data_IF_369406120578
#
_entry.id   IF_369406120578
#
_cell.length_a   1.000
_cell.length_b   1.000
_cell.length_c   1.000
_cell.angle_alpha   90.00
_cell.angle_beta   90.00
_cell.angle_gamma   90.00
#
_symmetry.space_group_name_H-M   'P 1'
#
loop_
_entity.id
_entity.type
_entity.pdbx_description
1 polymer ?
#
# COMPACT_ATOMS: atom_id res chain seq x y z
N UNK A 1 9.28 9.32 27.29
CA UNK A 1 8.92 8.60 26.31
C UNK A 1 7.12 7.72 26.49
N UNK A 2 6.34 8.17 25.30
CA UNK A 2 5.26 7.71 25.66
C UNK A 2 4.74 6.26 24.94
N UNK A 3 3.37 5.56 25.46
CA UNK A 3 3.36 4.63 25.22
C UNK A 3 2.41 4.69 24.25
N UNK A 4 2.31 4.77 22.81
CA UNK A 4 1.15 4.59 22.03
C UNK A 4 0.48 3.28 21.46
N UNK A 5 -0.37 3.03 21.88
CA UNK A 5 -1.68 1.59 21.68
C UNK A 5 -2.10 2.00 20.72
N UNK A 6 -2.62 0.64 19.95
CA UNK A 6 -3.64 0.26 18.96
C UNK A 6 -4.60 1.43 19.05
N UNK A 7 -4.80 1.08 19.74
CA UNK A 7 -6.44 1.76 20.31
C UNK A 7 -5.85 3.57 19.63
N UNK A 8 -5.46 3.92 20.36
CA UNK A 8 -4.52 5.44 20.48
C UNK A 8 -4.42 5.48 18.85
N UNK A 9 -3.45 4.40 17.76
CA UNK A 9 -3.85 4.90 16.67
C UNK A 9 -5.22 4.86 16.18
N UNK A 10 -5.94 4.17 15.80
CA UNK A 10 -6.85 3.91 15.32
C UNK A 10 -8.49 5.24 15.77
N UNK A 11 -7.97 5.57 17.27
CA UNK A 11 -8.81 6.80 17.36
C UNK A 11 -8.32 7.74 17.02
N UNK A 12 -7.24 8.15 16.55
CA UNK A 12 -6.92 9.48 16.36
C UNK A 12 -6.87 10.07 15.03
N UNK A 13 -6.28 8.46 13.76
CA UNK A 13 -5.92 9.03 12.32
C UNK A 13 -7.27 8.66 11.98
N UNK A 14 -7.17 9.80 11.08
CA UNK A 14 -7.89 9.94 9.58
C UNK A 14 -6.99 9.96 8.06
N UNK A 15 -8.16 9.63 7.29
CA UNK A 15 -7.24 9.83 5.68
C UNK A 15 -6.99 10.41 5.22
N UNK A 16 -8.05 11.93 5.56
CA UNK A 16 -7.45 12.90 4.78
C UNK A 16 -6.34 13.33 6.01
N UNK A 17 -6.11 13.27 6.78
CA UNK A 17 -4.86 13.67 7.64
C UNK A 17 -4.05 12.95 7.29
N UNK A 18 -3.46 11.77 7.20
CA UNK A 18 -2.69 10.80 6.75
C UNK A 18 -2.33 11.13 5.69
N UNK A 19 -3.24 11.29 4.50
CA UNK A 19 -2.81 11.48 3.31
C UNK A 19 -1.94 13.00 3.21
N UNK A 20 -2.40 14.06 3.75
CA UNK A 20 -2.06 15.34 3.75
C UNK A 20 -0.91 15.33 4.39
N UNK A 21 -0.54 14.25 5.30
CA UNK A 21 0.68 14.40 6.22
C UNK A 21 1.93 13.81 5.10
N UNK A 22 1.52 12.62 4.23
CA UNK A 22 2.09 11.76 3.61
C UNK A 22 2.67 12.42 2.75
N UNK A 23 1.62 13.31 1.72
CA UNK A 23 2.07 14.28 0.45
C UNK A 23 2.99 15.04 1.03
N UNK A 24 2.76 15.89 1.91
CA UNK A 24 3.79 17.17 2.59
C UNK A 24 5.33 16.20 3.05
N UNK A 25 5.05 15.28 3.61
CA UNK A 25 6.46 14.35 3.93
C UNK A 25 7.32 13.86 3.36
N UNK A 26 6.55 13.13 1.95
CA UNK A 26 7.42 12.89 0.61
C UNK A 26 7.86 13.95 0.21
N UNK A 27 7.60 14.87 0.03
CA UNK A 27 8.11 16.45 -0.49
C UNK A 27 9.02 16.77 0.47
N UNK A 28 9.56 16.68 0.82
CA UNK A 28 10.58 17.02 1.74
C UNK A 28 11.93 15.96 2.04
N UNK A 29 12.69 16.62 2.45
CA UNK A 29 14.03 15.39 2.35
C UNK A 29 14.14 14.96 3.61
N UNK A 30 14.36 13.68 3.15
CA UNK A 30 14.52 12.42 3.95
C UNK A 30 15.98 11.35 4.09
N UNK A 31 16.30 10.43 5.14
CA UNK A 31 17.14 9.31 5.73
C UNK A 31 16.21 8.26 4.96
N UNK A 32 16.10 7.29 4.02
CA UNK A 32 15.88 5.83 4.53
C UNK A 32 16.82 4.72 3.68
N UNK A 33 17.11 4.27 4.46
CA UNK A 33 18.36 3.50 4.43
C UNK A 33 17.74 1.78 4.18
N UNK A 34 17.98 1.26 3.11
CA UNK A 34 17.61 -0.25 2.88
C UNK A 34 17.36 -0.83 3.75
N UNK A 35 16.03 -1.46 4.07
CA UNK A 35 15.35 -2.15 5.27
C UNK A 35 16.34 -3.48 5.65
N UNK A 36 16.60 -3.95 6.85
CA UNK A 36 17.42 -4.99 7.14
C UNK A 36 16.45 -6.17 7.90
N UNK A 37 16.79 -7.45 6.90
CA UNK A 37 15.50 -8.44 7.15
C UNK A 37 16.81 -9.37 7.81
N UNK A 38 15.98 -9.52 9.03
CA UNK A 38 17.26 -11.63 9.28
C UNK A 38 16.13 -12.59 8.97
N UNK A 39 16.75 -13.28 8.81
CA UNK A 39 16.05 -14.79 8.96
C UNK A 39 16.03 -15.44 10.40
N UNK A 40 15.30 -15.71 10.86
CA UNK A 40 15.62 -15.98 12.47
C UNK A 40 15.75 -17.91 11.82
N UNK A 41 15.45 -18.78 10.77
CA UNK A 41 15.57 -19.94 10.69
C UNK A 41 16.39 -19.99 9.37
N UNK A 42 17.46 -21.09 9.48
CA UNK A 42 18.02 -21.65 8.46
C UNK A 42 17.79 -22.67 7.77
N UNK A 43 16.25 -23.36 7.94
CA UNK A 43 15.59 -24.17 7.31
C UNK A 43 14.77 -23.63 5.96
N UNK A 44 14.93 -24.14 5.17
CA UNK A 44 14.12 -23.83 3.82
C UNK A 44 13.05 -23.37 3.58
N UNK A 45 12.43 -23.82 4.29
CA UNK A 45 10.60 -24.32 4.43
C UNK A 45 10.21 -22.99 5.57
N UNK A 46 11.02 -22.41 6.39
CA UNK A 46 10.89 -21.66 7.54
C UNK A 46 11.10 -19.88 7.40
N UNK A 47 10.10 -19.37 7.33
CA UNK A 47 10.13 -18.10 6.62
C UNK A 47 10.12 -16.79 7.52
N UNK A 48 10.40 -16.95 8.76
CA UNK A 48 10.34 -16.42 9.56
C UNK A 48 11.55 -15.46 10.13
N UNK A 49 10.76 -14.24 10.17
CA UNK A 49 12.12 -13.05 9.53
C UNK A 49 11.33 -12.21 10.98
N UNK A 50 13.01 -11.36 11.34
CA UNK A 50 13.08 -9.84 11.94
C UNK A 50 13.34 -8.72 10.94
N UNK A 51 12.65 -8.06 11.11
CA UNK A 51 13.19 -6.68 10.06
C UNK A 51 13.20 -5.21 10.86
N UNK A 52 14.20 -4.57 10.30
CA UNK A 52 14.48 -3.18 11.40
C UNK A 52 14.59 -2.56 10.03
N UNK A 53 13.51 -0.94 9.99
CA UNK A 53 13.23 0.03 9.00
C UNK A 53 13.74 1.55 9.44
N UNK A 54 14.79 1.83 10.05
CA UNK A 54 14.83 3.17 10.41
C UNK A 54 14.88 4.21 8.83
N UNK A 55 14.34 5.19 9.31
CA UNK A 55 14.16 6.42 8.74
C UNK A 55 14.50 8.28 9.25
N UNK A 56 14.57 8.66 8.72
CA UNK A 56 14.47 10.37 9.49
C UNK A 56 14.22 11.27 8.48
N UNK A 57 14.15 12.21 9.25
CA UNK A 57 13.62 13.83 8.48
C UNK A 57 14.35 14.77 9.25
N UNK A 58 13.97 16.31 9.36
CA UNK A 58 14.25 16.67 10.21
C UNK A 58 14.09 17.09 11.24
N UNK A 59 12.97 16.86 11.74
CA UNK A 59 12.48 16.92 12.90
C UNK A 59 12.50 15.40 13.63
N UNK A 60 12.34 14.18 12.94
CA UNK A 60 12.44 13.43 14.01
C UNK A 60 13.28 11.94 13.66
N UNK A 61 13.52 11.10 14.24
CA UNK A 61 13.90 9.74 13.91
C UNK A 61 12.90 8.52 13.97
N UNK A 62 12.87 7.52 13.42
CA UNK A 62 12.08 6.30 13.80
C UNK A 62 12.78 5.11 13.13
N UNK A 63 12.48 4.29 13.90
CA UNK A 63 13.31 2.72 13.62
C UNK A 63 11.26 1.58 13.61
N UNK A 64 11.35 1.21 12.79
CA UNK A 64 9.88 0.51 12.65
C UNK A 64 10.80 -0.99 12.78
N UNK A 65 10.32 -1.76 14.11
CA UNK A 65 11.08 -3.38 13.90
C UNK A 65 9.73 -3.93 13.58
N UNK A 66 9.91 -5.36 12.97
CA UNK A 66 8.62 -5.94 13.43
C UNK A 66 9.25 -7.39 12.87
N UNK A 67 8.01 -8.23 13.30
CA UNK A 67 8.72 -9.91 13.38
C UNK A 67 7.54 -10.26 12.17
N UNK A 68 8.21 -11.35 11.28
CA UNK A 68 7.19 -12.22 10.26
C UNK A 68 6.64 -13.56 10.95
N UNK A 69 5.77 -13.90 10.71
CA UNK A 69 5.72 -15.51 11.36
C UNK A 69 4.42 -16.17 10.50
N UNK A 70 4.86 -17.04 9.64
CA UNK A 70 3.90 -17.06 8.55
C UNK A 70 2.73 -18.01 9.34
N UNK A 71 3.32 -18.86 9.68
CA UNK A 71 2.80 -20.17 10.36
C UNK A 71 1.80 -19.87 11.66
N UNK A 72 1.54 -18.52 12.07
CA UNK A 72 1.33 -18.12 13.60
C UNK A 72 -0.10 -17.83 13.49
N UNK A 73 -0.67 -18.09 12.63
CA UNK A 73 -1.93 -18.02 11.84
C UNK A 73 -2.71 -19.52 12.38
N UNK A 74 -2.23 -20.48 12.45
CA UNK A 74 -2.48 -21.61 12.76
C UNK A 74 -2.72 -22.14 14.12
N UNK A 75 -2.11 -20.93 15.25
CA UNK A 75 -1.52 -20.99 16.62
C UNK A 75 -2.77 -20.10 17.03
N UNK A 76 -3.77 -19.20 16.36
CA UNK A 76 -4.16 -18.38 16.43
C UNK A 76 -3.70 -16.47 16.74
N UNK A 77 -2.50 -16.66 16.43
CA UNK A 77 -1.79 -15.53 16.27
C UNK A 77 -1.68 -14.69 15.27
N UNK A 78 -1.19 -13.46 15.00
CA UNK A 78 -1.35 -12.33 14.06
C UNK A 78 0.36 -12.69 13.31
N UNK A 79 0.16 -13.26 11.82
CA UNK A 79 1.53 -13.68 10.88
C UNK A 79 2.58 -12.17 11.33
N UNK A 80 2.11 -11.21 11.60
CA UNK A 80 2.68 -9.99 11.84
C UNK A 80 3.21 -9.19 12.85
N UNK A 81 3.50 -8.61 13.97
CA UNK A 81 4.20 -7.54 15.47
C UNK A 81 4.60 -6.80 14.40
N UNK A 82 3.95 -5.46 15.05
CA UNK A 82 5.07 -4.25 14.89
C UNK A 82 5.23 -3.55 15.80
N UNK A 83 6.46 -2.80 15.78
CA UNK A 83 6.39 -1.48 16.84
C UNK A 83 7.60 -0.63 16.53
N UNK A 84 7.02 0.53 16.28
CA UNK A 84 7.61 2.00 15.95
C UNK A 84 8.29 2.84 17.20
N UNK A 85 9.78 2.70 17.06
CA UNK A 85 10.89 3.64 18.13
C UNK A 85 10.65 5.25 17.39
N UNK A 86 10.16 6.25 17.83
CA UNK A 86 10.69 7.45 17.75
C UNK A 86 11.24 8.25 18.82
N UNK A 87 12.28 8.87 18.19
CA UNK A 87 13.48 9.60 18.99
C UNK A 87 13.50 11.23 17.82
N UNK A 88 13.60 12.16 19.46
CA UNK A 88 13.93 13.81 18.64
C UNK A 88 15.61 13.50 17.77
N UNK A 89 15.03 14.45 16.52
CA UNK A 89 16.29 14.81 15.89
C UNK A 89 17.36 15.23 16.35
N UNK A 90 17.48 16.39 17.63
CA UNK A 90 17.77 17.51 18.03
C UNK A 90 18.61 16.87 18.73
N UNK A 91 18.18 15.82 19.95
CA UNK A 91 18.96 15.81 21.13
C UNK A 91 19.32 14.23 21.03
N UNK A 92 18.80 13.53 20.34
CA UNK A 92 18.33 11.79 20.33
C UNK A 92 17.22 11.23 21.48
N UNK A 93 16.59 12.22 21.93
CA UNK A 93 15.69 11.79 23.50
C UNK A 93 14.61 10.61 22.97
N UNK A 94 14.10 9.66 23.50
CA UNK A 94 12.92 9.05 22.95
C UNK A 94 11.81 9.38 23.14
N UNK A 95 11.45 9.60 22.42
CA UNK A 95 9.66 10.29 22.18
C UNK A 95 8.67 9.59 22.35
N UNK A 96 8.40 8.07 21.84
CA UNK A 96 7.87 7.39 22.15
C UNK A 96 7.89 5.88 21.50
N UNK A 97 6.87 5.10 21.93
CA UNK A 97 6.97 3.59 21.67
C UNK A 97 5.49 3.13 21.02
N UNK A 98 5.42 3.10 19.10
CA UNK A 98 3.79 3.32 18.51
C UNK A 98 4.15 1.98 18.21
N UNK A 99 2.38 1.52 18.57
CA UNK A 99 1.73 0.30 17.91
C UNK A 99 2.15 0.34 16.44
N UNK A 100 2.83 -0.14 15.63
CA UNK A 100 3.31 -0.10 14.41
C UNK A 100 2.84 -1.11 13.51
N UNK A 101 1.78 -2.12 14.02
CA UNK A 101 0.97 -3.13 13.47
C UNK A 101 -0.28 -2.11 12.70
N UNK A 102 -0.89 -1.20 14.04
CA UNK A 102 -2.02 -0.64 13.05
C UNK A 102 -1.47 0.70 12.46
N UNK A 103 -0.04 1.14 12.63
CA UNK A 103 0.15 2.31 11.98
C UNK A 103 0.31 1.25 10.34
N UNK A 104 1.00 0.59 10.28
CA UNK A 104 1.55 -0.16 8.79
C UNK A 104 -0.22 0.05 7.98
N UNK A 105 -1.10 -0.74 8.52
CA UNK A 105 -2.52 -0.43 8.50
C UNK A 105 -2.92 1.02 7.30
N UNK A 106 -2.93 1.80 8.22
CA UNK A 106 -2.75 3.00 8.28
C UNK A 106 -2.10 3.61 6.96
N UNK A 107 -0.35 3.97 7.00
CA UNK A 107 0.51 3.68 6.05
C UNK A 107 0.36 3.38 4.77
N UNK A 108 -0.39 2.18 4.63
CA UNK A 108 0.00 1.29 3.51
C UNK A 108 -1.42 1.58 2.32
N UNK A 109 -2.41 1.93 3.21
CA UNK A 109 -3.68 2.57 2.69
C UNK A 109 -3.15 3.55 2.08
N UNK A 110 -2.90 5.23 2.94
CA UNK A 110 -2.87 6.45 3.02
C UNK A 110 -1.77 6.26 1.49
N UNK A 111 -0.31 6.08 1.30
CA UNK A 111 0.27 5.41 -0.02
C UNK A 111 -0.31 5.41 -0.89
N UNK A 112 -1.14 4.21 -0.97
CA UNK A 112 -1.69 3.82 -1.99
C UNK A 112 -2.56 4.62 -2.58
N UNK A 113 -3.67 5.63 -1.82
CA UNK A 113 -4.47 6.40 -2.12
C UNK A 113 -3.86 7.67 -2.34
N UNK A 114 -2.87 8.46 -1.88
CA UNK A 114 -1.75 9.04 -2.42
C UNK A 114 -1.37 9.11 -3.74
N UNK A 115 -1.12 7.84 -4.20
CA UNK A 115 -0.64 7.69 -5.40
C UNK A 115 -1.86 7.68 -6.22
N UNK A 116 -3.30 7.07 -5.90
CA UNK A 116 -4.50 7.18 -6.50
C UNK A 116 -4.69 8.43 -6.74
N UNK A 117 -4.15 9.06 -5.83
CA UNK A 117 -5.05 10.71 -6.03
C UNK A 117 -3.79 11.48 -7.25
N UNK A 118 -2.71 11.43 -7.54
CA UNK A 118 -1.78 11.90 -8.29
C UNK A 118 -2.40 11.10 -9.50
N UNK A 119 -2.47 9.93 -9.73
CA UNK A 119 -2.61 8.91 -11.08
C UNK A 119 -3.64 8.34 -11.38
N UNK A 120 -4.82 8.42 -10.47
CA UNK A 120 -6.04 8.39 -11.29
C UNK A 120 -6.66 9.72 -11.73
N UNK A 121 -7.66 9.10 -12.79
CA UNK A 121 -8.60 10.53 -13.14
C UNK A 121 -9.63 11.00 -11.82
N UNK A 122 -9.79 11.91 -12.12
CA UNK A 122 -10.44 13.32 -10.92
C UNK A 122 -11.75 13.00 -10.82
N UNK A 123 -12.55 12.42 -11.79
CA UNK A 123 -13.90 11.75 -12.03
C UNK A 123 -14.30 10.45 -11.82
N UNK A 124 -13.27 9.87 -11.54
CA UNK A 124 -12.70 8.14 -11.12
C UNK A 124 -14.39 8.18 -10.10
N UNK A 125 -14.97 6.90 -10.67
CA UNK A 125 -16.50 6.63 -9.71
C UNK A 125 -16.48 5.10 -9.47
N UNK A 126 -15.61 4.46 -10.23
CA UNK A 126 -16.01 3.05 -10.03
C UNK A 126 -14.59 2.41 -9.39
N UNK A 127 -14.42 1.57 -8.20
CA UNK A 127 -13.36 0.91 -7.54
C UNK A 127 -13.64 -0.72 -7.87
N UNK A 128 -12.92 -1.39 -8.41
CA UNK A 128 -12.67 -2.71 -7.94
C UNK A 128 -11.38 -2.85 -7.24
N UNK A 129 -11.73 -3.42 -6.00
CA UNK A 129 -10.53 -4.12 -5.03
C UNK A 129 -10.59 -5.71 -4.73
N UNK A 130 -9.26 -6.05 -5.36
CA UNK A 130 -8.70 -7.59 -4.95
C UNK A 130 -8.15 -7.93 -3.60
N UNK A 131 -9.47 -8.70 -3.06
CA UNK A 131 -8.89 -8.84 -1.53
C UNK A 131 -9.75 -8.93 -0.44
N UNK A 132 -9.94 -9.77 0.68
CA UNK A 132 -10.39 -9.77 2.06
C UNK A 132 -10.01 -9.71 3.23
N UNK A 133 -8.77 -9.33 3.09
CA UNK A 133 -7.42 -9.68 4.06
C UNK A 133 -7.84 -7.94 4.81
N UNK A 134 -7.04 -7.82 6.19
CA UNK A 134 -6.70 -6.86 6.81
C UNK A 134 -6.33 -5.75 6.38
N UNK A 135 -5.84 -5.54 5.41
CA UNK A 135 -5.72 -4.31 4.69
C UNK A 135 -6.74 -3.44 3.79
N UNK A 136 -7.71 -4.14 3.46
CA UNK A 136 -9.27 -4.13 2.79
C UNK A 136 -9.88 -3.06 2.99
N UNK A 137 -10.25 -2.72 4.11
CA UNK A 137 -11.27 -1.74 5.02
C UNK A 137 -10.51 -0.63 4.47
N UNK A 138 -8.95 -0.57 5.36
CA UNK A 138 -8.49 0.61 5.47
C UNK A 138 -8.16 1.23 3.76
N UNK A 139 -7.52 0.20 3.17
CA UNK A 139 -7.57 0.30 1.62
C UNK A 139 -8.99 0.99 1.13
N UNK A 140 -9.79 0.14 1.19
CA UNK A 140 -11.06 0.75 0.69
C UNK A 140 -11.30 2.54 1.28
N UNK A 141 -11.39 2.40 2.36
CA UNK A 141 -11.33 3.43 2.88
C UNK A 141 -11.06 4.94 2.53
N UNK A 142 -9.48 4.94 2.08
CA UNK A 142 -8.39 5.55 1.99
C UNK A 142 -8.52 5.87 0.76
N UNK A 143 -9.01 5.09 -0.56
CA UNK A 143 -9.70 5.17 -1.53
C UNK A 143 -10.74 6.42 -2.16
N UNK A 144 -11.81 6.20 -1.24
CA UNK A 144 -13.07 6.91 -0.80
C UNK A 144 -12.60 8.05 -0.93
N UNK A 145 -11.50 8.65 0.08
CA UNK A 145 -11.29 9.60 0.98
C UNK A 145 -10.68 10.50 -0.17
N UNK A 146 -10.22 10.23 -1.46
CA UNK A 146 -9.30 10.83 -2.26
C UNK A 146 -10.08 10.87 -3.65
N UNK A 147 -11.02 10.32 -4.12
CA UNK A 147 -12.04 10.11 -5.25
C UNK A 147 -13.97 10.18 -4.87
N UNK A 148 -14.25 10.58 -5.60
CA UNK A 148 -16.20 10.66 -5.57
C UNK A 148 -16.58 9.16 -5.52
N UNK A 149 -16.08 7.96 -5.35
CA UNK A 149 -16.07 6.97 -5.68
C UNK A 149 -18.26 6.79 -5.41
N UNK A 150 -18.57 6.48 -6.36
CA UNK A 150 -20.23 5.67 -5.91
C UNK A 150 -20.17 4.33 -5.96
N UNK A 151 -19.28 3.50 -6.31
CA UNK A 151 -19.09 2.13 -6.82
C UNK A 151 -18.24 1.49 -6.10
N UNK A 152 -18.11 0.52 -5.64
CA UNK A 152 -17.27 -0.48 -5.01
C UNK A 152 -17.37 -1.54 -5.13
N UNK A 153 -17.00 -2.57 -6.11
CA UNK A 153 -16.95 -4.34 -6.54
C UNK A 153 -15.56 -5.02 -5.48
N UNK A 154 -15.94 -5.30 -5.03
CA UNK A 154 -14.91 -6.50 -3.95
C UNK A 154 -14.80 -8.17 -4.89
N UNK A 155 -13.44 -8.26 -5.11
CA UNK A 155 -12.90 -9.32 -5.70
C UNK A 155 -12.44 -10.44 -4.84
N UNK A 156 -12.79 -11.70 -4.11
CA UNK A 156 -11.85 -12.33 -3.30
C UNK A 156 -12.48 -13.81 -2.95
N UNK A 157 -11.44 -14.82 -3.00
CA UNK A 157 -11.82 -15.79 -3.44
C UNK A 157 -12.58 -16.29 -2.10
N UNK A 158 -12.66 -16.11 -0.37
CA UNK A 158 -13.67 -16.40 0.12
C UNK A 158 -14.43 -14.87 0.28
N UNK A 159 -15.69 -15.16 -0.07
CA UNK A 159 -17.14 -14.57 -0.39
C UNK A 159 -17.72 -13.77 0.92
N UNK A 160 -17.54 -14.77 1.89
CA UNK A 160 -18.21 -14.18 2.99
C UNK A 160 -17.45 -13.60 3.90
N UNK A 161 -16.00 -13.44 4.00
CA UNK A 161 -15.56 -12.66 3.72
C UNK A 161 -15.24 -11.14 3.56
N UNK A 162 -15.50 -11.11 2.37
CA UNK A 162 -16.19 -10.18 1.80
C UNK A 162 -17.17 -9.55 1.93
N UNK A 163 -18.44 -10.06 2.21
CA UNK A 163 -19.77 -9.57 2.09
C UNK A 163 -19.65 -8.96 3.14
N UNK A 164 -18.74 -10.04 4.69
CA UNK A 164 -19.09 -8.66 5.85
C UNK A 164 -18.16 -7.54 5.73
N UNK A 165 -16.99 -7.44 4.85
CA UNK A 165 -16.21 -6.30 5.30
C UNK A 165 -17.36 -5.25 4.32
N UNK A 166 -17.90 -5.42 3.48
CA UNK A 166 -18.95 -4.65 2.21
C UNK A 166 -20.38 -4.42 3.58
N UNK A 167 -20.30 -5.01 4.66
CA UNK A 167 -21.63 -4.57 5.46
C UNK A 167 -20.80 -3.14 6.14
N UNK A 168 -19.90 -3.78 6.59
CA UNK A 168 -19.35 -2.95 7.71
C UNK A 168 -18.71 -1.29 6.73
N UNK A 169 -18.47 -1.62 5.69
CA UNK A 169 -18.09 -0.28 4.73
C UNK A 169 -19.44 0.47 4.47
N UNK A 170 -21.02 -0.23 3.83
CA UNK A 170 -22.04 0.30 3.78
C UNK A 170 -22.60 0.71 5.05
N UNK A 171 -22.36 0.42 6.07
CA UNK A 171 -23.00 1.29 7.46
C UNK A 171 -22.39 2.66 7.28
N UNK A 172 -21.21 2.87 6.85
CA UNK A 172 -20.30 4.23 6.60
C UNK A 172 -20.43 5.01 5.49
N UNK A 173 -20.59 4.15 4.72
CA UNK A 173 -20.91 5.15 3.26
C UNK A 173 -22.24 4.65 2.42
N UNK A 174 -23.08 5.08 2.83
CA UNK A 174 -24.34 5.08 2.24
C UNK A 174 -24.85 5.65 0.93
N UNK A 175 -23.84 6.46 0.49
CA UNK A 175 -23.81 6.65 -1.15
C UNK A 175 -23.04 6.21 -2.01
N UNK A 176 -22.37 4.60 -1.42
CA UNK A 176 -21.68 3.80 -2.28
C UNK A 176 -22.39 3.19 -2.51
N UNK A 177 -22.65 2.51 -3.87
CA UNK A 177 -22.80 1.08 -4.07
C UNK A 177 -21.79 -0.60 -3.67
N UNK A 178 -22.13 -0.75 -2.77
CA UNK A 178 -20.95 -2.25 -2.39
C UNK A 178 -21.48 -3.76 -2.82
N UNK A 179 -20.72 -4.09 -3.85
CA UNK A 179 -21.32 -5.44 -4.10
C UNK A 179 -19.95 -6.64 -4.01
N UNK A 180 -20.21 -7.57 -4.08
CA UNK A 180 -18.99 -8.58 -4.55
C UNK A 180 -19.36 -9.13 -5.95
N UNK A 181 -18.27 -9.19 -6.42
CA UNK A 181 -17.76 -9.08 -7.91
C UNK A 181 -17.07 -10.91 -8.27
N UNK A 182 -16.69 -10.96 -9.88
CA UNK A 182 -15.48 -12.14 -9.72
C UNK A 182 -14.55 -11.20 -10.81
N UNK A 183 -13.44 -11.82 -10.65
CA UNK A 183 -12.58 -11.72 -11.77
C UNK A 183 -12.56 -11.57 -12.98
N UNK A 184 -13.51 -11.03 -13.73
CA UNK A 184 -13.67 -11.29 -15.23
C UNK A 184 -13.80 -9.95 -15.82
N UNK A 185 -14.05 -10.08 -17.34
CA UNK A 185 -14.01 -9.02 -18.37
C UNK A 185 -14.94 -7.68 -17.93
N UNK A 186 -16.39 -8.33 -17.68
CA UNK A 186 -17.21 -7.11 -17.53
C UNK A 186 -16.67 -6.59 -15.91
N UNK A 187 -16.10 -7.01 -15.01
CA UNK A 187 -16.09 -6.59 -13.82
C UNK A 187 -15.08 -5.38 -14.20
N UNK A 188 -13.85 -5.33 -14.78
CA UNK A 188 -12.68 -4.71 -15.08
C UNK A 188 -12.76 -3.74 -15.96
N UNK A 189 -13.68 -3.87 -17.56
CA UNK A 189 -13.62 -3.32 -18.34
C UNK A 189 -14.75 -1.95 -17.32
N UNK A 190 -15.74 -2.43 -16.49
CA UNK A 190 -16.08 -1.05 -16.31
C UNK A 190 -15.36 0.01 -14.73
N UNK A 191 -13.88 -0.77 -14.12
CA UNK A 191 -13.77 -0.40 -13.31
C UNK A 191 -12.75 0.92 -13.82
N UNK A 192 -13.10 1.95 -13.10
CA UNK A 192 -12.00 3.32 -12.91
C UNK A 192 -10.73 3.13 -12.18
N UNK A 193 -10.82 2.60 -11.36
CA UNK A 193 -9.54 2.06 -10.45
C UNK A 193 -9.56 0.90 -9.89
N UNK A 194 -8.43 0.00 -10.48
CA UNK A 194 -8.24 -1.53 -9.80
C UNK A 194 -7.02 -1.38 -8.46
N UNK A 195 -7.40 -1.71 -7.29
CA UNK A 195 -6.82 -1.67 -6.79
C UNK A 195 -6.30 -3.36 -5.84
N UNK A 196 -4.75 -3.82 -6.11
CA UNK A 196 -4.86 -5.18 -5.54
C UNK A 196 -4.15 -5.05 -3.94
N UNK A 197 -4.75 -5.91 -2.81
CA UNK A 197 -3.85 -6.15 -1.89
C UNK A 197 -3.87 -7.66 -1.45
N UNK A 198 -3.52 -8.70 -2.49
CA UNK A 198 -3.50 -10.01 -1.96
C UNK A 198 -2.38 -10.85 -1.95
N UNK A 199 -2.29 -11.90 -1.19
CA UNK A 199 -0.95 -12.53 -1.17
C UNK A 199 -0.70 -13.61 -2.75
N UNK A 200 -1.02 -12.80 -3.56
CA UNK A 200 -1.64 -13.96 -4.64
C UNK A 200 -0.05 -14.14 -5.48
N UNK A 201 0.13 -15.56 -5.63
CA UNK A 201 1.54 -15.91 -6.71
C UNK A 201 1.20 -15.65 -8.31
N UNK A 202 -0.20 -15.44 -8.45
CA UNK A 202 -0.30 -15.76 -10.07
C UNK A 202 -1.54 -14.04 -10.39
N UNK A 203 -1.12 -13.93 -11.70
CA UNK A 203 -2.18 -12.84 -11.73
C UNK A 203 -3.37 -13.10 -11.70
N UNK A 204 -4.35 -11.92 -11.14
CA UNK A 204 -6.08 -11.80 -10.52
C UNK A 204 -6.54 -11.21 -11.52
N UNK A 205 -5.80 -10.70 -12.72
CA UNK A 205 -6.95 -10.32 -13.91
C UNK A 205 -5.82 -10.43 -15.04
N UNK A 206 -6.58 -10.81 -16.04
CA UNK A 206 -6.08 -9.97 -17.78
C UNK A 206 -6.14 -8.54 -17.61
N UNK A 207 -4.31 -8.01 -18.35
CA UNK A 207 -4.46 -6.46 -18.22
C UNK A 207 -5.27 -6.15 -19.69
N UNK A 208 -5.75 -7.45 -20.86
CA UNK A 208 -6.50 -6.73 -21.44
C UNK A 208 -7.75 -6.36 -21.23
N UNK A 209 -8.46 -6.76 -20.45
CA UNK A 209 -9.21 -6.28 -19.63
C UNK A 209 -9.40 -4.79 -19.31
N UNK A 210 -8.06 -4.35 -18.92
CA UNK A 210 -8.33 -2.90 -18.35
C UNK A 210 -9.04 -1.53 -19.64
N UNK A 211 -9.82 -0.88 -19.08
CA UNK A 211 -10.22 0.22 -20.16
C UNK A 211 -9.50 1.17 -20.13
N UNK A 212 -9.30 2.11 -21.06
CA UNK A 212 -8.05 2.89 -21.39
C UNK A 212 -8.51 4.40 -20.15
N UNK A 213 -7.97 4.71 -19.28
CA UNK A 213 -7.98 5.71 -18.41
C UNK A 213 -8.00 4.90 -17.39
N UNK A 214 -7.96 3.29 -16.99
CA UNK A 214 -7.68 2.68 -15.87
C UNK A 214 -6.67 3.43 -14.78
N UNK A 215 -6.59 3.44 -13.33
CA UNK A 215 -5.36 3.46 -12.56
C UNK A 215 -5.53 2.47 -12.00
N UNK A 216 -4.31 1.77 -11.60
CA UNK A 216 -4.30 0.61 -11.17
C UNK A 216 -2.90 0.22 -9.66
N UNK A 217 -3.68 0.07 -8.67
CA UNK A 217 -2.71 -0.33 -7.54
C UNK A 217 -2.49 -1.80 -7.30
N UNK A 218 -0.83 -1.95 -6.91
CA UNK A 218 -0.37 -3.38 -6.46
C UNK A 218 0.51 -3.21 -5.51
N UNK A 219 -0.04 -3.74 -4.38
CA UNK A 219 0.18 -3.34 -3.09
C UNK A 219 0.63 -4.71 -2.16
N UNK A 220 0.01 -5.84 -2.43
CA UNK A 220 -0.61 -6.94 -1.89
C UNK A 220 1.06 -7.85 -2.00
N UNK A 221 1.79 -8.01 -2.82
CA UNK A 221 2.59 -8.82 -3.12
C UNK A 221 4.06 -8.17 -3.12
N UNK A 222 5.32 -8.76 -2.20
CA UNK A 222 6.57 -8.28 -2.29
C UNK A 222 7.71 -9.55 -2.32
N UNK A 223 7.51 -10.53 -3.49
CA UNK A 223 8.27 -11.35 -3.91
C UNK A 223 8.52 -11.54 -4.94
N UNK A 224 9.68 -11.60 -5.62
CA UNK A 224 10.44 -11.42 -6.59
C UNK A 224 10.06 -12.50 -7.98
N UNK A 225 9.51 -13.49 -7.43
CA UNK A 225 9.51 -14.56 -8.56
C UNK A 225 7.49 -14.86 -8.29
N UNK A 226 7.09 -13.65 -8.05
CA UNK A 226 5.42 -13.63 -7.96
C UNK A 226 5.10 -12.60 -8.49
N UNK A 227 3.56 -12.48 -8.87
CA UNK A 227 2.74 -11.28 -9.11
C UNK A 227 1.59 -11.02 -9.40
N UNK A 228 0.63 -10.10 -8.77
CA UNK A 228 -0.43 -9.86 -8.88
C UNK A 228 -1.23 -10.08 -10.12
N UNK A 229 -0.32 -9.14 -10.76
CA UNK A 229 -1.16 -9.01 -12.53
C UNK A 229 0.11 -9.66 -13.33
N UNK A 230 -0.56 -9.54 -14.74
CA UNK A 230 0.41 -10.52 -15.57
C UNK A 230 1.16 -9.20 -16.53
N UNK A 231 2.01 -9.95 -17.43
CA UNK A 231 2.74 -8.89 -18.03
C UNK A 231 2.17 -8.03 -18.89
N UNK A 232 1.08 -7.76 -19.46
CA UNK A 232 0.41 -7.10 -20.46
C UNK A 232 0.31 -5.72 -19.47
N UNK A 233 -0.51 -6.08 -18.32
CA UNK A 233 -1.29 -4.80 -17.32
C UNK A 233 0.52 -3.66 -17.33
N UNK A 234 1.50 -4.44 -17.36
CA UNK A 234 2.90 -3.47 -16.74
C UNK A 234 3.37 -2.63 -18.01
N UNK A 235 3.18 -3.89 -19.65
CA UNK A 235 3.40 -2.99 -20.79
C UNK A 235 2.76 -2.03 -21.08
N UNK A 236 1.41 -2.25 -20.69
CA UNK A 236 0.72 -1.16 -21.48
C UNK A 236 -0.34 0.31 -20.38
N UNK A 237 0.99 0.54 -19.25
CA UNK A 237 0.71 1.52 -18.19
C UNK A 237 2.12 2.62 -18.06
N UNK A 238 1.79 3.74 -18.19
CA UNK A 238 2.85 4.42 -17.42
C UNK A 238 2.85 4.00 -15.56
N UNK A 239 3.99 3.82 -15.71
CA UNK A 239 4.24 2.53 -13.79
C UNK A 239 4.84 3.97 -13.38
N UNK A 240 4.48 3.46 -11.67
CA UNK A 240 5.01 4.44 -11.03
C UNK A 240 5.12 3.51 -9.71
N UNK A 241 6.76 3.33 -8.54
CA UNK A 241 6.71 2.84 -7.51
C UNK A 241 6.78 3.65 -6.75
N UNK A 242 6.54 3.54 -5.43
CA UNK A 242 6.97 3.81 -4.28
C UNK A 242 8.55 3.93 -3.68
N UNK A 243 9.42 2.94 -4.24
CA UNK A 243 10.63 3.14 -4.03
C UNK A 243 11.32 2.37 -5.40
N UNK A 244 12.37 2.80 -6.14
CA UNK A 244 12.48 1.86 -7.56
C UNK A 244 13.81 1.08 -6.74
N UNK A 245 14.41 1.39 -5.60
CA UNK A 245 15.32 0.29 -5.62
C UNK A 245 14.67 -0.86 -5.19
N UNK A 246 13.66 -0.93 -4.00
CA UNK A 246 13.16 -1.91 -2.74
C UNK A 246 12.49 -2.48 -4.42
N UNK A 247 11.40 -2.05 -5.13
CA UNK A 247 10.40 -2.63 -6.36
C UNK A 247 11.30 -2.94 -6.99
N UNK A 248 12.60 -2.71 -7.54
CA UNK A 248 13.95 -3.35 -8.42
C UNK A 248 14.30 -4.59 -8.14
N UNK A 249 14.14 -4.79 -6.12
CA UNK A 249 14.78 -6.03 -5.54
C UNK A 249 13.63 -6.59 -5.33
N UNK A 250 12.34 -6.52 -4.96
CA UNK A 250 11.62 -7.43 -4.07
C UNK A 250 10.16 -7.31 -5.17
N UNK A 251 9.88 -6.74 -6.44
CA UNK A 251 8.16 -6.91 -6.85
C UNK A 251 8.15 -7.65 -7.95
N UNK A 252 8.27 -8.97 -8.04
CA UNK A 252 7.98 -9.39 -8.92
C UNK A 252 6.76 -8.90 -10.27
N UNK A 253 6.16 -8.15 -10.01
CA UNK A 253 5.25 -7.38 -11.07
C UNK A 253 6.52 -6.75 -12.24
N UNK A 254 7.48 -6.12 -11.96
CA UNK A 254 8.20 -5.54 -12.43
C UNK A 254 9.49 -6.28 -12.95
N UNK A 255 9.67 -7.09 -11.92
CA UNK A 255 10.69 -8.19 -12.34
C UNK A 255 10.52 -9.09 -13.06
N UNK A 256 9.96 -9.86 -13.20
CA UNK A 256 9.17 -10.39 -14.28
C UNK A 256 9.15 -10.28 -15.55
N UNK A 257 8.13 -9.26 -15.86
CA UNK A 257 8.13 -8.52 -17.16
C UNK A 257 9.59 -7.83 -18.06
N UNK A 258 10.48 -7.73 -17.13
CA UNK A 258 11.82 -7.39 -17.16
C UNK A 258 12.56 -8.64 -18.06
N UNK A 259 12.50 -9.88 -16.56
CA UNK A 259 13.40 -11.17 -17.26
C UNK A 259 12.71 -12.03 -18.19
N UNK A 260 11.61 -11.65 -18.85
CA UNK A 260 10.68 -11.76 -20.02
C UNK A 260 11.17 -11.19 -21.02
N UNK A 261 11.95 -10.12 -21.00
CA UNK A 261 12.42 -8.88 -22.00
C UNK A 261 11.11 -7.90 -22.60
N UNK A 262 10.30 -7.75 -21.65
CA UNK A 262 9.32 -7.47 -22.67
C UNK A 262 8.96 -5.85 -21.79
N UNK A 263 9.89 -5.19 -20.77
CA UNK A 263 10.00 -3.92 -20.22
C UNK A 263 11.96 -3.72 -20.01
N UNK A 264 12.09 -2.71 -19.91
CA UNK A 264 13.42 -2.50 -19.30
C UNK A 264 13.56 -1.45 -18.46
N UNK A 265 14.00 -1.53 -17.23
CA UNK A 265 14.22 -0.86 -16.12
C UNK A 265 13.30 0.78 -16.35
N UNK A 266 14.11 1.16 -17.04
CA UNK A 266 13.40 2.86 -17.76
C UNK A 266 12.49 3.12 -17.86
N UNK A 267 11.43 2.00 -17.88
CA UNK A 267 9.51 2.01 -18.13
C UNK A 267 9.37 2.37 -16.52
N UNK A 268 9.69 2.29 -15.84
CA UNK A 268 9.21 3.18 -14.21
C UNK A 268 9.62 4.62 -14.81
N UNK A 269 8.73 5.55 -14.77
CA UNK A 269 8.70 6.79 -15.32
C UNK A 269 9.28 7.44 -13.51
N UNK A 270 8.93 7.37 -12.70
CA UNK A 270 8.90 8.44 -11.23
C UNK A 270 8.77 7.50 -10.09
N UNK A 271 9.06 7.72 -8.88
CA UNK A 271 9.01 7.52 -7.47
C UNK A 271 7.78 8.40 -7.16
N UNK A 272 7.12 7.77 -5.97
CA UNK A 272 5.95 8.83 -4.90
C UNK A 272 6.23 9.87 -4.39
N UNK A 273 7.75 9.88 -3.67
CA UNK A 273 8.56 11.13 -3.74
C UNK A 273 8.92 12.10 -4.71
N UNK A 274 8.58 11.96 -5.71
CA UNK A 274 8.56 12.61 -6.78
C UNK A 274 7.36 13.39 -7.73
N UNK A 275 6.26 12.28 -7.23
CA UNK A 275 5.02 12.74 -8.02
C UNK A 275 4.93 14.36 -7.87
N UNK A 276 4.96 14.71 -6.77
CA UNK A 276 4.51 16.44 -6.29
C UNK A 276 5.12 17.41 -7.25
N UNK A 277 5.97 16.74 -8.26
CA UNK A 277 7.25 17.62 -8.49
C UNK A 277 7.14 17.44 -9.96
N UNK A 278 6.80 16.23 -10.28
CA UNK A 278 7.06 15.35 -11.46
C UNK A 278 6.08 16.18 -12.60
N UNK A 279 6.17 16.79 -13.84
CA UNK A 279 5.67 17.11 -15.05
C UNK A 279 4.71 16.05 -15.68
N UNK A 280 4.64 15.13 -15.07
CA UNK A 280 3.59 13.61 -15.08
C UNK A 280 1.90 14.77 -16.27
N UNK A 281 1.78 15.08 -16.79
CA UNK A 281 0.40 15.31 -17.46
C UNK A 281 -0.41 13.79 -18.04
N UNK A 282 -1.22 12.94 -17.23
CA UNK A 282 -1.63 12.16 -17.67
C UNK A 282 -2.89 12.40 -18.62
N UNK A 283 -2.67 11.94 -19.58
CA UNK A 283 -3.44 11.92 -20.99
C UNK A 283 -5.04 10.69 -20.47
N UNK A 284 -6.23 11.35 -21.02
CA UNK A 284 -7.37 10.86 -20.81
C UNK A 284 -7.66 9.41 -20.26
N UNK A 285 -6.95 8.58 -21.63
CA UNK A 285 -6.68 7.30 -22.18
C UNK A 285 -5.92 6.44 -21.56
N UNK A 286 -4.69 7.18 -21.05
CA UNK A 286 -3.32 6.01 -20.08
C UNK A 286 -3.66 5.83 -18.72
N UNK A 287 -3.33 4.06 -19.44
CA UNK A 287 -3.48 3.55 -17.94
C UNK A 287 -2.22 3.68 -17.05
N UNK A 288 -2.54 3.85 -15.98
CA UNK A 288 -1.53 3.99 -14.54
C UNK A 288 -1.39 2.86 -13.85
N UNK A 289 0.07 2.38 -13.22
CA UNK A 289 0.02 1.42 -12.68
C UNK A 289 0.68 2.22 -11.43
N UNK A 290 0.49 1.75 -10.15
CA UNK A 290 1.53 2.05 -8.86
C UNK A 290 1.96 0.81 -8.29
N UNK A 291 2.93 0.65 -8.43
CA UNK A 291 3.68 -0.40 -7.47
C UNK A 291 4.10 0.12 -6.47
N UNK A 292 3.80 -0.41 -5.27
CA UNK A 292 4.35 -0.33 -3.33
C UNK A 292 4.64 -1.75 -2.89
N UNK A 293 6.10 -1.64 -2.36
CA UNK A 293 6.45 -2.79 -1.56
C UNK A 293 6.93 -2.73 -0.38
N UNK A 294 6.73 -0.95 0.22
CA UNK A 294 6.81 0.05 1.58
C UNK A 294 8.05 0.33 1.30
N UNK A 295 7.74 1.59 1.92
CA UNK A 295 9.27 2.13 2.25
C UNK A 295 8.66 3.03 4.15
N UNK A 296 10.07 2.77 4.56
CA UNK A 296 10.03 3.21 6.29
C UNK A 296 9.83 4.60 6.26
N UNK A 297 9.66 5.67 5.52
CA UNK A 297 9.72 7.29 6.00
C UNK A 297 7.99 7.14 5.71
N UNK A 298 7.35 6.50 5.05
CA UNK A 298 5.80 6.10 5.24
C UNK A 298 5.49 5.43 6.41
N UNK A 299 6.38 4.64 7.25
CA UNK A 299 6.19 4.32 9.01
C UNK A 299 6.16 5.89 9.65
N UNK A 300 7.38 6.79 9.44
CA UNK A 300 7.91 7.56 9.94
C UNK A 300 6.75 9.07 10.10
N UNK A 301 6.66 9.06 9.20
CA UNK A 301 5.50 10.15 8.58
C UNK A 301 4.28 10.12 9.35
N UNK A 302 3.35 8.69 9.36
CA UNK A 302 1.96 8.47 10.03
C UNK A 302 2.20 8.41 11.48
N UNK A 303 3.73 7.80 11.90
CA UNK A 303 3.75 7.49 13.69
C UNK A 303 3.87 8.96 14.25
N UNK A 304 4.99 10.20 13.41
CA UNK A 304 5.08 11.43 13.41
C UNK A 304 3.56 12.34 13.90
N UNK A 305 2.45 11.76 13.01
CA UNK A 305 1.39 12.40 12.59
C UNK A 305 0.38 11.83 14.14
N UNK A 306 0.72 10.29 14.17
CA UNK A 306 -0.24 9.67 15.49
C UNK A 306 -0.23 10.54 17.01
N UNK A 307 1.49 10.36 16.73
CA UNK A 307 2.48 11.04 17.96
C UNK A 307 2.02 12.90 18.65
N UNK A 308 2.00 13.08 17.45
CA UNK A 308 1.43 15.07 17.76
C UNK A 308 -0.44 14.69 17.66
N UNK A 309 -0.70 13.94 17.50
CA UNK A 309 -2.29 13.88 17.51
C UNK A 309 -2.87 13.33 18.61
N UNK A 310 -1.92 12.47 19.40
CA UNK A 310 -2.03 11.79 21.34
C UNK A 310 -1.79 12.99 22.13
N UNK A 311 -0.91 14.00 21.84
CA UNK A 311 -0.48 14.79 22.59
C UNK A 311 -0.98 16.06 22.82
#
# INVERSE_FOLDING_TARGET
>A
MHIISEQQVHSNLHFDAVIAALKVGFAKPAGTPPRQVFTLSECENNHDAFAVLPAWNDEVISVKSFTYFPNNVDSGFKSLYSKIMLFDRTHGEPLALIDGTSVTLWRTAGVSALACAYLSRTDSRHLVFFGSGNLALYMIEAHISVRSLNKVTVVARNKDKAASLLRTLASKFTHIEFCVGAADEATLSSADIVSCATGSHAPLFEGSWLKPGCHVDLIGNHHKDARECDTVTICRAKVFVDSRVNVLNEAGEVLLPISEGAIAKSHILGELSELHRLNFTRMPEDITVFKSVGMALSDLLTAQLVYRLVL
#
